data_IF_551421406871
#
_entry.id   IF_551421406871
#
_cell.length_a   1.000
_cell.length_b   1.000
_cell.length_c   1.000
_cell.angle_alpha   90.00
_cell.angle_beta   90.00
_cell.angle_gamma   90.00
#
_symmetry.space_group_name_H-M   'P 1'
#
loop_
_entity.id
_entity.type
_entity.pdbx_description
1 polymer ?
#
# COMPACT_ATOMS: atom_id res chain seq x y z
N UNK A 1 -2.06 30.42 1.02
CA UNK A 1 -2.21 28.97 2.16
C UNK A 1 -1.24 28.03 1.42
N UNK A 2 -0.62 27.55 1.83
CA UNK A 2 0.34 26.47 1.38
C UNK A 2 0.00 25.31 1.75
N UNK A 3 -0.30 24.13 1.34
CA UNK A 3 -0.58 22.80 1.87
C UNK A 3 0.71 21.87 1.34
N UNK A 4 0.45 21.16 2.74
CA UNK A 4 1.54 20.10 2.99
C UNK A 4 1.18 18.56 3.02
N UNK A 5 2.44 18.01 2.23
CA UNK A 5 1.56 16.47 2.44
C UNK A 5 0.77 16.11 1.36
N UNK A 6 -0.59 16.64 1.60
CA UNK A 6 -1.46 15.86 0.39
C UNK A 6 -2.30 17.28 0.21
N UNK A 7 -2.68 16.67 -0.87
CA UNK A 7 -3.17 18.54 -1.67
C UNK A 7 -4.77 17.70 -1.53
N UNK A 8 -5.51 19.21 -1.14
CA UNK A 8 -7.31 18.46 -1.44
C UNK A 8 -7.65 18.53 -2.79
N UNK A 9 -8.25 17.59 -3.06
CA UNK A 9 -8.92 17.31 -4.62
C UNK A 9 -10.07 18.33 -4.89
N UNK A 10 -10.10 19.01 -5.79
CA UNK A 10 -11.02 20.19 -6.21
C UNK A 10 -11.06 21.90 -5.24
N UNK A 11 -10.34 21.80 -4.17
CA UNK A 11 -9.99 22.48 -3.33
C UNK A 11 -8.82 24.17 -4.19
N UNK A 12 -9.37 25.63 -4.27
CA UNK A 12 -8.31 26.42 -4.76
C UNK A 12 -8.42 27.38 -3.45
N UNK A 13 -8.10 26.70 -1.97
CA UNK A 13 -7.56 27.71 -1.15
C UNK A 13 -6.65 27.76 -0.89
N UNK A 14 -5.62 26.59 -1.18
CA UNK A 14 -4.01 25.67 -1.65
C UNK A 14 -3.17 26.47 -2.59
N UNK A 15 -2.46 28.01 -2.68
CA UNK A 15 -1.65 28.67 -3.66
C UNK A 15 -0.89 27.19 -4.65
N UNK A 16 -0.72 26.14 -3.83
CA UNK A 16 0.36 25.47 -4.35
C UNK A 16 0.21 24.08 -2.51
N UNK A 17 0.95 23.19 -3.02
CA UNK A 17 1.33 21.98 -2.41
C UNK A 17 2.66 21.53 -2.23
N UNK A 18 3.10 21.04 -1.27
CA UNK A 18 4.76 20.25 -1.27
C UNK A 18 4.82 18.92 -0.63
N UNK A 19 4.65 18.19 -1.36
CA UNK A 19 4.59 16.60 -0.94
C UNK A 19 5.73 16.33 -1.31
N UNK A 20 5.51 14.52 -1.25
CA UNK A 20 6.43 13.58 -2.01
C UNK A 20 5.43 13.27 -2.96
N UNK A 21 6.66 12.83 -4.16
CA UNK A 21 6.36 12.26 -5.57
C UNK A 21 5.57 10.84 -5.25
N UNK A 22 4.05 10.86 -4.69
CA UNK A 22 3.72 9.66 -4.02
C UNK A 22 3.54 8.65 -5.69
N UNK A 23 3.36 9.04 -7.04
CA UNK A 23 3.50 8.32 -8.09
C UNK A 23 4.77 7.52 -8.07
N UNK A 24 5.75 8.39 -8.34
CA UNK A 24 6.86 7.55 -8.40
C UNK A 24 7.83 6.66 -7.01
N UNK A 25 7.65 7.33 -5.87
CA UNK A 25 7.40 6.15 -4.60
C UNK A 25 7.05 5.18 -4.63
N UNK A 26 5.47 5.34 -5.20
CA UNK A 26 4.76 3.72 -5.28
C UNK A 26 5.11 3.13 -6.54
N UNK A 27 5.88 3.57 -7.50
CA UNK A 27 6.23 2.48 -8.85
C UNK A 27 7.67 2.04 -7.77
N UNK A 28 8.43 2.63 -7.46
CA UNK A 28 9.14 1.57 -6.60
C UNK A 28 9.00 0.91 -5.41
N UNK A 29 7.85 1.52 -5.06
CA UNK A 29 6.75 0.15 -4.10
C UNK A 29 7.20 -0.92 -4.63
N UNK A 30 6.18 -0.95 -6.20
CA UNK A 30 5.93 -1.85 -7.35
C UNK A 30 6.78 -2.61 -7.83
N UNK A 31 8.00 -2.02 -7.74
CA UNK A 31 9.49 -2.51 -8.75
C UNK A 31 9.63 -3.64 -7.17
N UNK A 32 10.47 -3.14 -5.97
CA UNK A 32 10.07 -3.57 -5.20
C UNK A 32 9.86 -4.57 -4.89
N UNK A 33 8.45 -4.65 -4.78
CA UNK A 33 7.43 -5.87 -4.62
C UNK A 33 8.07 -6.66 -5.47
N UNK A 34 7.33 -6.71 -6.95
CA UNK A 34 7.99 -7.28 -7.85
C UNK A 34 9.02 -8.16 -7.77
N UNK A 35 9.81 -7.55 -7.54
CA UNK A 35 12.00 -8.52 -7.78
C UNK A 35 11.16 -9.35 -6.41
N UNK A 36 11.03 -9.45 -5.66
CA UNK A 36 10.70 -9.63 -4.22
C UNK A 36 9.65 -11.20 -4.71
N UNK A 37 8.82 -11.07 -5.51
CA UNK A 37 7.62 -12.29 -5.58
C UNK A 37 8.30 -12.65 -7.30
N UNK A 38 9.48 -12.47 -7.93
CA UNK A 38 10.12 -12.95 -8.81
C UNK A 38 8.90 -12.37 -10.19
N UNK A 39 8.25 -11.31 -10.16
CA UNK A 39 7.49 -10.54 -11.40
C UNK A 39 6.47 -11.19 -11.70
N UNK A 40 5.41 -12.26 -10.84
CA UNK A 40 4.31 -13.22 -11.00
C UNK A 40 3.51 -13.14 -9.50
N UNK A 41 2.42 -13.08 -9.91
CA UNK A 41 1.75 -13.63 -8.23
C UNK A 41 0.19 -12.55 -7.99
N UNK A 42 -0.01 -13.13 -7.07
CA UNK A 42 -1.76 -12.17 -6.86
C UNK A 42 -1.32 -10.73 -5.66
N UNK A 43 -0.89 -9.73 -5.93
CA UNK A 43 -0.86 -8.57 -4.81
C UNK A 43 -2.12 -8.36 -4.28
N UNK A 44 -2.23 -7.39 -3.41
CA UNK A 44 -3.31 -6.77 -2.75
C UNK A 44 -3.00 -5.36 -2.49
N UNK A 45 -3.73 -4.43 -2.07
CA UNK A 45 -3.96 -3.08 -1.95
C UNK A 45 -4.41 -2.78 -0.72
N UNK A 46 -3.99 -2.39 0.56
CA UNK A 46 -4.39 -1.93 1.96
C UNK A 46 -4.05 -0.29 1.46
N UNK A 47 -5.30 0.93 0.95
CA UNK A 47 -4.88 1.97 0.88
C UNK A 47 -4.86 3.17 2.07
N UNK A 48 -4.50 4.07 2.60
CA UNK A 48 -4.63 4.71 3.16
C UNK A 48 -5.90 5.69 2.83
N UNK A 49 -6.30 5.86 1.49
CA UNK A 49 -7.37 6.87 1.29
C UNK A 49 -8.17 6.87 -0.30
N UNK A 50 -9.12 6.99 -0.36
CA UNK A 50 -9.76 6.78 -1.87
C UNK A 50 -9.90 7.81 -2.25
N UNK A 51 -10.11 8.77 -1.31
CA UNK A 51 -10.17 10.60 -1.81
C UNK A 51 -8.98 11.69 -1.68
N UNK A 52 -7.94 10.77 -0.77
CA UNK A 52 -6.40 12.28 -0.63
C UNK A 52 -5.53 11.86 -2.24
N UNK A 53 -5.07 13.21 -2.47
CA UNK A 53 -4.04 13.22 -3.29
C UNK A 53 -3.26 11.88 -3.00
N UNK A 54 -3.02 11.95 -1.61
CA UNK A 54 -1.72 10.98 -1.61
C UNK A 54 -1.78 9.52 -1.38
N UNK A 55 -3.49 9.18 -1.47
CA UNK A 55 -4.14 7.65 -1.22
C UNK A 55 -4.08 7.40 -3.14
N UNK A 56 -4.78 8.15 -3.34
CA UNK A 56 -4.94 8.33 -5.11
C UNK A 56 -3.48 8.12 -6.07
N UNK A 57 -2.72 8.43 -5.37
CA UNK A 57 -1.37 8.83 -6.48
C UNK A 57 -0.57 7.36 -5.92
N UNK A 58 -0.58 7.19 -4.50
CA UNK A 58 0.32 5.85 -4.37
C UNK A 58 -0.77 4.41 -4.97
N UNK A 59 -1.86 4.67 -4.52
CA UNK A 59 -2.64 3.49 -5.41
C UNK A 59 -2.32 3.11 -7.31
N UNK A 60 -2.09 4.75 -7.97
CA UNK A 60 -2.14 5.24 -9.11
C UNK A 60 -0.53 4.58 -9.46
N UNK A 61 0.30 5.28 -8.84
CA UNK A 61 1.49 4.66 -8.74
C UNK A 61 1.73 3.51 -9.08
N UNK A 62 1.45 2.70 -7.82
CA UNK A 62 1.67 1.59 -8.20
C UNK A 62 1.51 0.38 -9.06
N UNK A 63 0.08 0.90 -9.44
CA UNK A 63 -0.59 0.01 -10.34
C UNK A 63 -0.37 0.10 -11.71
N UNK A 64 0.21 1.26 -12.10
CA UNK A 64 0.60 1.74 -13.42
C UNK A 64 1.70 1.41 -13.64
N UNK A 65 2.72 0.96 -12.60
CA UNK A 65 3.96 0.52 -12.86
C UNK A 65 3.77 -0.90 -12.95
N UNK A 66 2.94 -1.47 -12.18
CA UNK A 66 2.89 -3.00 -12.25
C UNK A 66 2.21 -3.22 -13.60
N UNK A 67 1.21 -2.85 -14.05
CA UNK A 67 0.39 -2.70 -15.77
C UNK A 67 1.32 -1.99 -16.79
N UNK A 68 2.83 -1.59 -16.72
CA UNK A 68 3.67 -1.79 -17.47
C UNK A 68 4.91 -2.53 -17.93
N UNK A 69 4.95 -2.99 -16.34
CA UNK A 69 6.21 -3.90 -16.23
C UNK A 69 6.35 -5.33 -15.65
N UNK A 70 5.64 -5.33 -15.00
CA UNK A 70 5.21 -6.87 -14.18
C UNK A 70 3.78 -7.07 -14.52
N UNK A 71 3.06 -7.45 -16.05
CA UNK A 71 1.98 -7.75 -16.54
C UNK A 71 1.22 -9.43 -15.52
N UNK A 72 2.20 -9.90 -14.95
CA UNK A 72 1.69 -11.03 -14.36
C UNK A 72 1.54 -11.17 -13.24
N UNK A 73 1.83 -9.95 -12.61
CA UNK A 73 1.66 -9.64 -11.00
C UNK A 73 -0.35 -9.05 -11.24
N UNK A 74 -1.16 -9.53 -11.00
CA UNK A 74 -2.51 -9.37 -10.73
C UNK A 74 -2.90 -8.78 -9.73
N UNK A 75 -2.96 -7.18 -9.07
CA UNK A 75 -4.20 -6.76 -8.11
C UNK A 75 -5.01 -7.11 -8.14
N UNK A 76 -5.63 -7.89 -6.90
CA UNK A 76 -7.21 -8.65 -7.23
C UNK A 76 -7.46 -8.31 -5.68
N UNK A 77 -7.16 -7.26 -4.87
CA UNK A 77 -8.05 -6.66 -3.97
C UNK A 77 -7.40 -4.92 -3.52
N UNK A 78 -8.43 -4.21 -3.63
CA UNK A 78 -7.87 -2.70 -2.75
C UNK A 78 -8.64 -2.21 -1.92
N UNK A 79 -8.63 -2.21 -0.58
CA UNK A 79 -9.26 -1.74 0.23
C UNK A 79 -8.74 -0.57 0.81
N UNK A 80 -9.72 0.66 1.76
CA UNK A 80 -8.98 1.52 1.85
C UNK A 80 -9.67 2.01 3.95
N UNK A 81 -8.76 2.31 4.25
CA UNK A 81 -8.79 1.98 5.83
C UNK A 81 -9.22 3.32 6.47
N UNK A 82 -8.49 4.56 5.64
CA UNK A 82 -9.23 6.19 6.38
C UNK A 82 -7.85 6.20 6.96
N UNK A 83 -6.57 5.79 6.90
CA UNK A 83 -5.48 5.45 8.54
C UNK A 83 -5.99 5.49 9.65
N UNK A 84 -6.83 4.08 9.67
CA UNK A 84 -7.59 3.49 11.04
C UNK A 84 -6.62 2.11 10.91
N UNK A 85 -6.25 2.06 11.83
CA UNK A 85 -5.26 0.30 12.00
C UNK A 85 -5.96 -0.85 12.22
N UNK A 86 -7.10 -0.48 13.10
CA UNK A 86 -8.12 -1.09 13.41
C UNK A 86 -8.74 -1.44 11.73
N UNK A 87 -9.47 -0.73 12.03
CA UNK A 87 -9.68 -1.28 10.01
C UNK A 87 -8.77 -1.76 9.22
N UNK A 88 -7.44 -0.78 8.90
CA UNK A 88 -6.69 -2.20 7.93
C UNK A 88 -6.50 -3.03 8.53
N UNK A 89 -6.71 -4.06 9.88
CA UNK A 89 -6.36 -5.06 10.56
C UNK A 89 -7.33 -5.83 9.81
N UNK A 90 -9.01 -5.40 9.85
CA UNK A 90 -9.67 -6.09 9.23
C UNK A 90 -10.25 -6.38 7.84
N UNK A 91 -9.56 -5.57 7.21
CA UNK A 91 -9.57 -5.43 5.99
C UNK A 91 -8.03 -6.48 5.89
N UNK A 92 -6.89 -6.50 5.89
CA UNK A 92 -5.79 -7.40 5.63
C UNK A 92 -6.19 -8.64 5.89
N UNK A 93 -6.79 -9.11 6.85
CA UNK A 93 -6.97 -10.24 7.53
C UNK A 93 -8.28 -11.09 6.56
N UNK A 94 -9.42 -10.11 6.05
CA UNK A 94 -10.11 -10.29 4.98
C UNK A 94 -9.55 -10.82 3.85
N UNK A 95 -8.77 -9.98 3.44
CA UNK A 95 -7.95 -10.22 1.87
C UNK A 95 -7.41 -11.66 2.13
N UNK A 96 -6.94 -11.99 3.46
CA UNK A 96 -5.97 -13.02 3.24
C UNK A 96 -6.50 -14.66 3.45
N UNK A 97 -7.52 -14.33 3.55
CA UNK A 97 -9.01 -14.99 3.59
C UNK A 97 -9.22 -15.99 2.62
N UNK A 98 -10.21 -14.37 1.98
CA UNK A 98 -10.38 -14.42 0.73
C UNK A 98 -9.34 -15.17 -0.79
N UNK A 99 -8.24 -14.80 -0.35
CA UNK A 99 -6.84 -14.98 -1.31
C UNK A 99 -5.71 -15.92 -0.02
N UNK A 100 -6.52 -17.34 -0.40
CA UNK A 100 -4.89 -18.22 0.39
C UNK A 100 -4.00 -18.21 -0.45
N UNK A 101 -3.86 -17.87 -1.79
CA UNK A 101 -2.63 -17.58 -2.52
C UNK A 101 -2.24 -16.40 -2.86
N UNK A 102 -2.28 -15.53 -2.61
CA UNK A 102 -1.54 -13.75 -1.89
C UNK A 102 -0.28 -14.31 -2.05
N UNK A 103 0.59 -13.83 -3.00
CA UNK A 103 1.81 -13.77 -3.17
C UNK A 103 2.30 -12.20 -2.16
N UNK A 104 1.71 -11.20 -1.99
CA UNK A 104 1.96 -10.37 -1.49
C UNK A 104 0.86 -9.17 -1.40
N UNK A 105 1.29 -7.77 -0.44
CA UNK A 105 0.57 -6.89 -0.11
C UNK A 105 1.02 -5.78 -0.22
N UNK A 106 0.63 -4.43 -1.25
CA UNK A 106 1.29 -3.00 -0.64
C UNK A 106 0.23 -2.22 0.37
N UNK A 107 1.23 -1.95 1.93
CA UNK A 107 -0.10 -0.87 2.25
C UNK A 107 0.70 0.42 2.07
N UNK A 108 -0.09 1.50 1.85
CA UNK A 108 0.38 3.00 1.06
C UNK A 108 0.40 3.75 2.84
N UNK A 109 0.58 3.45 4.15
CA UNK A 109 0.97 4.30 5.29
C UNK A 109 1.34 3.41 6.26
N UNK A 110 1.78 3.77 7.18
CA UNK A 110 2.19 3.19 8.59
C UNK A 110 1.15 2.41 9.43
N UNK A 111 -0.12 2.59 9.62
CA UNK A 111 -1.03 1.80 10.17
C UNK A 111 -1.31 0.70 8.80
N UNK A 112 -1.48 0.95 7.82
CA UNK A 112 -1.71 -0.38 6.61
C UNK A 112 -0.32 -1.36 6.97
N UNK A 113 0.93 -1.10 6.80
CA UNK A 113 1.82 -2.08 7.17
C UNK A 113 2.01 -2.48 8.48
N UNK A 114 1.54 -1.67 9.35
CA UNK A 114 2.00 -2.54 10.58
C UNK A 114 0.63 -3.70 10.80
N UNK A 115 -0.58 -3.00 10.58
CA UNK A 115 -1.92 -4.23 10.32
C UNK A 115 -1.61 -5.11 9.54
N UNK A 116 -1.29 -5.22 8.12
CA UNK A 116 -0.74 -6.54 7.11
C UNK A 116 -0.25 -7.13 7.51
N UNK A 117 1.12 -6.75 8.75
CA UNK A 117 1.91 -7.63 9.66
C UNK A 117 1.39 -8.29 10.07
N UNK A 118 0.65 -7.94 11.05
CA UNK A 118 0.07 -8.59 12.23
C UNK A 118 -1.15 -9.44 11.69
N UNK A 119 -1.71 -9.02 10.53
CA UNK A 119 -2.74 -10.10 9.97
C UNK A 119 -1.64 -11.19 9.27
N UNK A 120 -0.79 -10.93 8.63
CA UNK A 120 0.13 -12.54 7.95
C UNK A 120 0.48 -13.11 9.15
N UNK A 121 0.96 -12.64 10.66
CA UNK A 121 1.09 -13.11 11.58
C UNK A 121 0.39 -13.84 12.26
N UNK A 122 -1.12 -13.36 12.13
CA UNK A 122 -2.10 -14.34 12.52
C UNK A 122 -2.63 -15.29 11.58
N UNK A 123 -2.59 -15.30 10.47
CA UNK A 123 -2.99 -16.37 9.71
C UNK A 123 -1.90 -16.98 9.28
N UNK A 124 -0.49 -17.30 9.79
CA UNK A 124 0.80 -18.12 9.82
C UNK A 124 1.25 -17.83 8.39
N UNK A 125 0.94 -16.64 7.77
CA UNK A 125 1.19 -16.17 5.88
C UNK A 125 2.66 -15.68 5.95
N UNK A 126 3.47 -15.84 7.30
CA UNK A 126 4.54 -14.34 7.28
C UNK A 126 5.81 -14.72 5.98
N UNK A 127 5.86 -16.41 5.91
CA UNK A 127 6.75 -16.84 4.97
C UNK A 127 6.41 -16.75 3.24
N UNK A 128 4.69 -16.68 3.40
CA UNK A 128 4.10 -16.39 2.12
C UNK A 128 3.64 -15.21 1.30
N UNK A 129 3.18 -14.55 2.29
CA UNK A 129 2.84 -13.31 1.79
C UNK A 129 4.72 -11.88 1.93
N UNK A 130 4.61 -11.24 0.90
CA UNK A 130 5.38 -10.36 0.65
C UNK A 130 4.99 -9.26 1.02
N UNK A 131 5.23 -8.74 2.81
CA UNK A 131 4.67 -7.03 2.03
C UNK A 131 5.54 -5.67 1.94
N UNK A 132 5.03 -4.88 1.20
CA UNK A 132 6.00 -3.67 0.79
C UNK A 132 4.93 -2.80 1.78
N UNK A 133 5.17 -1.77 2.35
CA UNK A 133 4.84 -0.64 3.38
C UNK A 133 5.07 0.90 3.09
N UNK A 134 4.80 1.72 3.61
CA UNK A 134 5.27 3.41 3.00
C UNK A 134 5.40 3.90 4.77
N UNK A 135 5.99 5.11 4.64
CA UNK A 135 6.16 5.51 6.02
C UNK A 135 7.62 5.00 6.79
N UNK A 136 7.58 5.10 7.91
CA UNK A 136 8.83 4.68 8.91
C UNK A 136 8.66 4.60 10.57
N UNK A 137 7.22 4.50 10.86
CA UNK A 137 7.11 4.36 12.15
C UNK A 137 7.91 3.40 13.16
N UNK A 138 8.45 3.53 14.45
CA UNK A 138 8.66 2.80 14.80
C UNK A 138 8.16 1.27 15.05
N UNK A 139 7.07 1.03 15.23
CA UNK A 139 6.52 -0.35 15.14
C UNK A 139 6.89 -0.71 13.61
N UNK A 140 6.57 -0.07 12.34
CA UNK A 140 7.12 -0.66 11.31
C UNK A 140 8.11 -1.11 10.78
N UNK A 141 8.92 0.05 11.43
CA UNK A 141 10.67 -0.22 11.04
C UNK A 141 11.43 -1.75 12.14
N UNK A 142 10.24 -2.20 13.11
CA UNK A 142 10.64 -3.15 13.99
C UNK A 142 10.22 -4.59 13.25
N UNK A 143 9.23 -4.51 12.22
CA UNK A 143 9.07 -5.31 11.27
C UNK A 143 9.82 -5.66 9.86
N UNK A 144 10.81 -4.79 9.69
CA UNK A 144 11.68 -4.89 8.36
C UNK A 144 12.56 -5.98 8.65
N UNK A 145 12.93 -6.73 8.01
CA UNK A 145 13.99 -8.36 8.12
C UNK A 145 14.63 -8.17 6.66
#
# INVERSE_FOLDING_TARGET
>A
MIAFDSGVPGSDIPVTTVATDNKAAAAQAAEHLSELLGGKGKVAIVCNSQTSVTGQDREQGFRSWLGDNAPDIQVVDVQYNNSDQAVAQQQAAAILQAHPDLAGIFATDDDGAVAAAQAAQTAAMTDTVTIVGFDSGKPQMDLVT
#
